data_IF_942349172858
#
_entry.id   IF_942349172858
#
_cell.length_a   1.000
_cell.length_b   1.000
_cell.length_c   1.000
_cell.angle_alpha   90.00
_cell.angle_beta   90.00
_cell.angle_gamma   90.00
#
_symmetry.space_group_name_H-M   'P 1'
#
loop_
_entity.id
_entity.type
_entity.pdbx_description
1 polymer ?
#
# COMPACT_ATOMS: atom_id res chain seq x y z
N UNK A 1 7.72 50.87 -11.02
CA UNK A 1 7.13 52.44 -10.51
C UNK A 1 6.41 52.55 -11.57
N UNK A 2 5.05 52.94 -10.77
CA UNK A 2 3.68 53.36 -11.24
C UNK A 2 3.27 54.63 -11.11
N UNK A 3 2.32 55.27 -12.29
CA UNK A 3 2.05 56.47 -11.60
C UNK A 3 0.29 56.03 -11.38
N UNK A 4 -0.25 57.11 -10.13
CA UNK A 4 -1.79 56.83 -9.67
C UNK A 4 -2.95 56.28 -10.28
N UNK A 5 -2.85 56.96 -11.60
CA UNK A 5 -3.81 56.48 -13.03
C UNK A 5 -3.27 54.97 -13.30
N UNK A 6 -2.62 54.41 -12.80
CA UNK A 6 -1.88 52.84 -13.66
C UNK A 6 -1.31 52.39 -12.58
N UNK A 7 -2.04 52.57 -11.22
CA UNK A 7 -1.62 51.66 -10.00
C UNK A 7 -3.02 50.80 -9.93
N UNK A 8 -2.25 49.17 -9.73
CA UNK A 8 -2.76 48.19 -9.96
C UNK A 8 -3.75 47.80 -8.41
N UNK A 9 -3.37 48.54 -7.77
CA UNK A 9 -3.94 48.42 -6.05
C UNK A 9 -5.79 49.63 -5.81
N UNK A 10 -6.20 49.31 -5.47
CA UNK A 10 -7.81 49.65 -5.30
C UNK A 10 -7.41 51.45 -4.56
N UNK A 11 -7.90 52.41 -5.75
CA UNK A 11 -7.89 53.85 -5.21
C UNK A 11 -8.35 53.51 -3.72
N UNK A 12 -7.32 54.44 -2.94
CA UNK A 12 -7.49 54.97 -1.68
C UNK A 12 -8.43 56.42 -1.55
N UNK A 13 -9.27 56.46 -0.23
CA UNK A 13 -10.01 57.74 0.02
C UNK A 13 -8.62 58.64 0.62
N UNK A 14 -7.57 58.25 1.07
CA UNK A 14 -6.56 58.72 1.86
C UNK A 14 -5.41 58.52 0.89
N UNK A 15 -4.63 58.54 0.41
CA UNK A 15 -3.71 58.15 -0.52
C UNK A 15 -2.13 57.58 0.32
N UNK A 16 -0.97 56.68 0.18
CA UNK A 16 -0.12 56.32 0.79
C UNK A 16 0.73 57.48 1.26
N UNK A 17 0.76 58.56 0.03
CA UNK A 17 1.24 59.97 0.41
C UNK A 17 1.05 60.68 1.48
N UNK A 18 -0.01 60.53 1.95
CA UNK A 18 -0.24 61.57 3.58
C UNK A 18 -0.61 60.89 4.63
N UNK A 19 -0.64 59.15 4.53
CA UNK A 19 -0.98 58.06 5.29
C UNK A 19 -0.12 56.96 6.03
N UNK A 20 1.08 57.55 4.85
CA UNK A 20 2.57 56.85 5.33
C UNK A 20 2.18 54.90 5.73
N UNK A 21 1.01 54.67 5.17
CA UNK A 21 0.70 53.39 5.59
C UNK A 21 0.49 52.15 4.43
N UNK A 22 0.82 50.78 4.64
CA UNK A 22 0.44 50.50 3.24
C UNK A 22 1.14 50.54 2.23
N UNK A 23 2.45 50.64 2.10
CA UNK A 23 3.40 51.29 1.54
C UNK A 23 3.88 49.61 0.40
N UNK A 24 3.47 49.77 -0.98
CA UNK A 24 3.67 48.86 -2.02
C UNK A 24 5.14 48.52 -1.76
N UNK A 25 5.50 47.05 -2.08
CA UNK A 25 7.05 46.76 -2.72
C UNK A 25 7.32 47.40 -4.23
N UNK A 26 8.11 47.55 -4.46
CA UNK A 26 8.43 48.29 -6.05
C UNK A 26 8.81 46.91 -7.05
N UNK A 27 7.80 47.23 -8.07
CA UNK A 27 7.67 46.45 -9.20
C UNK A 27 9.28 46.51 -9.90
N UNK A 28 10.31 45.18 -9.97
CA UNK A 28 11.42 45.00 -10.93
C UNK A 28 10.97 45.16 -12.56
N UNK A 29 10.71 46.41 -13.32
CA UNK A 29 10.72 46.37 -14.79
C UNK A 29 11.72 45.64 -15.50
N UNK A 30 11.98 44.58 -15.91
CA UNK A 30 12.76 43.83 -16.66
C UNK A 30 12.27 44.39 -18.12
N UNK A 31 13.76 44.42 -19.24
CA UNK A 31 13.15 44.69 -20.50
C UNK A 31 14.23 43.29 -20.76
N UNK A 32 13.16 42.64 -22.14
CA UNK A 32 14.04 41.47 -22.95
C UNK A 32 13.57 42.00 -24.19
N UNK A 33 14.75 41.62 -25.06
CA UNK A 33 14.79 41.36 -26.51
C UNK A 33 14.16 40.46 -26.79
N UNK A 34 13.00 39.41 -27.32
CA UNK A 34 12.50 38.28 -27.85
C UNK A 34 12.04 38.24 -29.33
N UNK A 35 12.99 37.56 -29.79
CA UNK A 35 12.05 37.38 -31.00
C UNK A 35 10.53 37.07 -31.58
N UNK A 36 10.07 36.98 -32.45
CA UNK A 36 8.73 36.71 -32.81
C UNK A 36 7.98 35.54 -32.06
N UNK A 37 8.41 34.87 -32.42
CA UNK A 37 8.53 33.16 -31.46
C UNK A 37 8.43 33.45 -30.16
N UNK A 38 9.63 33.92 -29.69
CA UNK A 38 9.50 34.41 -27.70
C UNK A 38 8.75 35.19 -27.49
N UNK A 39 8.30 36.27 -28.37
CA UNK A 39 6.92 36.91 -28.04
C UNK A 39 5.70 36.16 -27.94
N UNK A 40 5.27 35.35 -28.64
CA UNK A 40 4.02 34.41 -28.56
C UNK A 40 4.32 32.98 -27.92
N UNK A 41 5.35 32.81 -27.62
CA UNK A 41 5.67 31.49 -26.92
C UNK A 41 4.65 31.47 -25.35
N UNK A 42 3.95 30.45 -25.75
CA UNK A 42 2.90 30.16 -24.48
C UNK A 42 2.98 30.12 -23.28
N UNK A 43 4.64 29.17 -23.33
CA UNK A 43 5.27 28.87 -21.79
C UNK A 43 6.30 29.92 -21.44
N UNK A 44 6.02 30.96 -22.03
CA UNK A 44 6.98 32.19 -21.25
C UNK A 44 6.52 32.25 -19.90
N UNK A 45 7.30 32.42 -19.22
CA UNK A 45 6.70 32.32 -17.49
C UNK A 45 6.64 31.08 -16.63
N UNK A 46 6.70 30.04 -17.53
CA UNK A 46 6.64 28.53 -16.91
C UNK A 46 7.99 28.63 -15.79
N UNK A 47 7.32 27.97 -14.58
CA UNK A 47 8.20 27.24 -13.54
C UNK A 47 8.41 26.13 -13.76
N UNK A 48 9.38 25.67 -14.14
CA UNK A 48 9.59 24.21 -14.05
C UNK A 48 9.21 23.32 -12.55
N UNK A 49 9.32 24.18 -11.71
CA UNK A 49 9.18 23.35 -10.52
C UNK A 49 7.60 22.71 -10.35
N UNK A 50 6.74 23.44 -11.04
CA UNK A 50 5.10 23.35 -11.08
C UNK A 50 4.58 22.21 -11.83
N UNK A 51 5.54 21.62 -12.81
CA UNK A 51 5.11 20.36 -13.55
C UNK A 51 5.75 18.90 -12.59
N UNK A 52 6.12 19.38 -11.29
CA UNK A 52 6.59 18.47 -10.26
C UNK A 52 4.87 17.98 -9.82
N UNK A 53 4.21 18.92 -10.05
CA UNK A 53 2.62 18.13 -9.57
C UNK A 53 1.90 17.19 -11.04
N UNK A 54 2.10 18.21 -11.92
CA UNK A 54 1.69 16.92 -12.87
C UNK A 54 2.49 15.08 -13.00
N UNK A 55 3.50 15.36 -12.23
CA UNK A 55 4.35 14.31 -12.30
C UNK A 55 3.80 13.25 -11.63
N UNK A 56 3.54 13.79 -10.21
CA UNK A 56 2.92 12.94 -8.61
C UNK A 56 1.87 12.60 -9.23
N UNK A 57 0.81 13.48 -10.08
CA UNK A 57 -0.62 12.73 -9.93
C UNK A 57 -0.28 11.84 -11.21
N UNK A 58 0.65 11.50 -12.23
CA UNK A 58 0.62 10.32 -13.09
C UNK A 58 1.38 9.12 -12.12
N UNK A 59 2.26 9.40 -11.29
CA UNK A 59 2.33 8.29 -10.19
C UNK A 59 1.99 7.85 -9.92
N UNK A 60 0.28 8.42 -9.01
CA UNK A 60 -0.43 8.19 -8.72
C UNK A 60 -1.17 7.34 -9.55
N UNK A 61 -1.37 7.84 -10.30
CA UNK A 61 -2.16 7.06 -11.36
C UNK A 61 -1.95 5.74 -11.58
N UNK A 62 -0.09 5.41 -11.77
CA UNK A 62 0.10 4.71 -12.17
C UNK A 62 0.28 2.96 -10.99
N UNK A 63 0.23 3.58 -9.74
CA UNK A 63 0.37 2.86 -8.56
C UNK A 63 -1.22 2.61 -8.60
N UNK A 64 -2.37 3.01 -8.92
CA UNK A 64 -3.38 2.82 -9.04
C UNK A 64 -3.58 1.46 -10.37
N UNK A 65 -3.32 1.48 -11.03
CA UNK A 65 -3.32 0.89 -12.10
C UNK A 65 -2.53 -0.67 -11.99
N UNK A 66 -1.61 -0.40 -11.17
CA UNK A 66 -0.71 -1.51 -10.76
C UNK A 66 -1.49 -2.68 -9.66
N UNK A 67 -2.02 -1.92 -8.51
CA UNK A 67 -2.73 -1.95 -7.72
C UNK A 67 -4.08 -2.58 -8.28
N UNK A 68 -4.89 -2.22 -8.86
CA UNK A 68 -5.99 -2.87 -9.98
C UNK A 68 -5.41 -4.38 -10.53
N UNK A 69 -4.42 -4.23 -11.11
CA UNK A 69 -3.66 -6.13 -11.50
C UNK A 69 -3.63 -6.34 -10.58
N UNK A 70 -3.14 -6.07 -9.33
CA UNK A 70 -2.83 -7.43 -8.44
C UNK A 70 -4.37 -7.75 -7.70
N UNK A 71 -5.14 -6.59 -7.48
CA UNK A 71 -6.50 -7.14 -6.96
C UNK A 71 -7.09 -8.50 -8.34
N UNK A 72 -7.16 -7.88 -9.18
CA UNK A 72 -7.54 -9.14 -10.43
C UNK A 72 -6.55 -10.60 -10.35
N UNK A 73 -5.52 -10.23 -10.34
CA UNK A 73 -4.85 -11.83 -10.03
C UNK A 73 -4.61 -12.06 -8.39
N UNK A 74 -5.22 -11.45 -7.76
CA UNK A 74 -5.52 -12.21 -6.07
C UNK A 74 -6.77 -12.56 -6.46
N UNK A 75 -8.22 -12.32 -6.86
CA UNK A 75 -9.56 -12.75 -7.19
C UNK A 75 -9.24 -13.82 -8.02
N UNK A 76 -8.11 -13.72 -9.26
CA UNK A 76 -8.56 -15.25 -9.82
C UNK A 76 -7.30 -16.23 -9.38
N UNK A 77 -6.72 -15.91 -8.64
CA UNK A 77 -6.24 -16.84 -7.79
C UNK A 77 -6.74 -17.37 -6.45
N UNK A 78 -8.01 -16.61 -5.91
CA UNK A 78 -8.54 -17.15 -5.12
C UNK A 78 -9.93 -18.34 -5.45
N UNK A 79 -9.88 -17.59 -6.60
CA UNK A 79 -10.92 -18.15 -7.68
C UNK A 79 -10.15 -19.85 -7.61
N UNK A 80 -9.24 -19.47 -8.13
CA UNK A 80 -8.12 -20.57 -8.92
C UNK A 80 -8.08 -22.07 -7.18
N UNK A 81 -8.13 -21.20 -6.21
CA UNK A 81 -7.95 -21.86 -5.21
C UNK A 81 -9.51 -22.39 -4.48
N UNK A 82 -10.53 -21.82 -4.57
CA UNK A 82 -12.03 -22.25 -4.04
C UNK A 82 -12.55 -23.15 -5.44
N UNK A 83 -12.11 -23.01 -6.37
CA UNK A 83 -12.38 -23.95 -6.91
C UNK A 83 -11.37 -24.60 -8.05
N UNK A 84 -11.47 -25.97 -7.26
CA UNK A 84 -10.15 -27.40 -7.51
C UNK A 84 -10.53 -27.65 -8.93
N UNK A 85 -10.63 -26.59 -9.84
CA UNK A 85 -10.55 -27.47 -11.53
C UNK A 85 -9.46 -26.01 -12.34
N UNK A 86 -8.78 -26.79 -12.70
CA UNK A 86 -8.00 -25.97 -13.93
C UNK A 86 -8.68 -25.97 -15.29
N UNK A 87 -9.81 -24.95 -16.04
CA UNK A 87 -9.80 -24.98 -17.13
C UNK A 87 -8.80 -24.21 -18.10
N UNK A 88 -7.98 -24.90 -18.84
CA UNK A 88 -7.00 -23.97 -19.84
C UNK A 88 -8.15 -23.72 -20.96
N UNK A 89 -9.02 -22.76 -20.93
CA UNK A 89 -9.86 -22.68 -21.93
C UNK A 89 -8.74 -21.63 -22.78
N UNK A 90 -8.21 -21.72 -23.99
CA UNK A 90 -7.57 -21.24 -24.63
C UNK A 90 -8.96 -20.56 -26.06
N UNK A 91 -8.87 -19.46 -25.71
CA UNK A 91 -10.27 -18.84 -26.72
C UNK A 91 -9.37 -19.09 -28.08
N UNK A 92 -9.93 -20.25 -28.93
CA UNK A 92 -10.02 -20.69 -29.90
C UNK A 92 -10.96 -21.44 -30.07
N UNK A 93 -12.05 -21.16 -30.70
CA UNK A 93 -13.32 -21.75 -31.56
C UNK A 93 -13.10 -23.25 -31.82
N UNK A 94 -14.21 -23.85 -30.86
CA UNK A 94 -15.42 -24.28 -31.84
C UNK A 94 -16.67 -25.27 -30.85
N UNK A 95 -17.73 -25.08 -30.31
CA UNK A 95 -18.69 -25.74 -29.80
C UNK A 95 -19.12 -27.01 -30.56
N UNK A 96 -18.45 -28.35 -29.79
CA UNK A 96 -19.62 -29.62 -29.56
C UNK A 96 -19.46 -30.62 -28.37
N UNK A 97 -20.16 -31.06 -27.15
CA UNK A 97 -20.48 -31.85 -26.86
C UNK A 97 -19.71 -33.11 -26.51
N UNK A 98 -19.19 -33.71 -25.81
CA UNK A 98 -19.58 -35.01 -25.52
C UNK A 98 -19.34 -35.25 -23.31
N UNK A 99 -20.01 -35.46 -22.84
CA UNK A 99 -19.21 -35.88 -21.28
C UNK A 99 -18.95 -37.35 -21.25
N UNK A 100 -17.72 -36.68 -21.09
CA UNK A 100 -16.59 -38.21 -20.69
C UNK A 100 -16.12 -37.63 -18.68
N UNK A 101 -16.34 -38.53 -18.05
CA UNK A 101 -15.77 -38.86 -16.75
C UNK A 101 -14.39 -38.12 -16.96
N UNK A 102 -14.17 -36.97 -16.27
CA UNK A 102 -12.86 -36.80 -15.65
C UNK A 102 -12.16 -37.68 -14.57
N UNK A 103 -11.43 -38.58 -15.16
CA UNK A 103 -10.20 -39.21 -14.56
C UNK A 103 -9.08 -38.18 -14.54
N UNK A 104 -8.67 -37.36 -12.77
CA UNK A 104 -8.05 -36.90 -12.87
C UNK A 104 -6.28 -37.42 -12.73
N UNK A 105 -5.96 -37.13 -14.49
CA UNK A 105 -4.66 -37.59 -14.60
C UNK A 105 -3.47 -36.46 -13.75
N UNK A 106 -3.90 -35.49 -13.67
CA UNK A 106 -2.88 -34.50 -13.07
C UNK A 106 -1.93 -34.94 -11.68
N UNK A 107 -2.12 -36.31 -11.00
CA UNK A 107 -2.20 -36.89 -9.92
C UNK A 107 -0.80 -37.38 -10.38
N UNK A 108 -1.43 -38.41 -11.51
CA UNK A 108 -0.44 -39.31 -12.32
C UNK A 108 0.48 -39.10 -12.64
N UNK A 109 0.50 -37.73 -13.46
CA UNK A 109 1.89 -36.74 -14.33
C UNK A 109 3.10 -36.59 -13.17
N UNK A 110 2.65 -36.19 -11.54
CA UNK A 110 3.73 -36.07 -10.88
C UNK A 110 4.74 -37.16 -10.24
N UNK A 111 3.85 -38.35 -10.36
CA UNK A 111 4.28 -39.48 -10.09
C UNK A 111 5.25 -40.21 -10.93
N UNK A 112 5.23 -39.70 -12.76
CA UNK A 112 5.58 -40.31 -13.88
C UNK A 112 6.52 -38.71 -14.87
N UNK A 113 6.68 -37.91 -13.55
CA UNK A 113 7.94 -37.47 -13.88
C UNK A 113 9.35 -38.42 -13.56
N UNK A 114 10.08 -38.93 -14.43
CA UNK A 114 10.85 -39.53 -14.66
C UNK A 114 11.96 -38.88 -13.87
N UNK A 115 13.20 -40.43 -13.57
CA UNK A 115 14.23 -40.11 -12.69
C UNK A 115 15.16 -38.65 -12.69
N UNK A 116 15.58 -38.30 -13.83
CA UNK A 116 16.08 -36.59 -14.24
C UNK A 116 15.34 -35.56 -13.22
N UNK A 117 14.22 -35.53 -12.96
CA UNK A 117 13.67 -34.67 -11.88
C UNK A 117 14.13 -34.65 -10.42
N UNK A 118 14.43 -35.98 -9.99
CA UNK A 118 14.88 -36.52 -8.60
C UNK A 118 16.60 -36.20 -8.71
N UNK A 119 17.05 -36.19 -9.77
CA UNK A 119 18.57 -36.63 -9.60
C UNK A 119 19.17 -34.90 -9.34
N UNK A 120 18.48 -34.32 -9.65
CA UNK A 120 19.05 -32.68 -9.32
C UNK A 120 18.63 -31.80 -8.17
N UNK A 121 17.55 -33.00 -7.27
CA UNK A 121 16.64 -32.09 -6.30
C UNK A 121 18.14 -32.56 -5.36
N UNK A 122 17.13 -31.94 -3.71
CA UNK A 122 17.69 -32.23 -2.23
C UNK A 122 18.98 -31.89 -2.23
N UNK A 123 19.76 -32.78 -1.89
CA UNK A 123 21.43 -32.80 -1.30
C UNK A 123 22.10 -32.52 -3.08
N UNK A 124 21.50 -33.27 -3.94
CA UNK A 124 22.82 -33.00 -5.36
C UNK A 124 22.78 -31.81 -5.65
N UNK A 125 21.70 -31.09 -4.95
CA UNK A 125 21.84 -29.33 -5.15
C UNK A 125 22.32 -28.57 -4.43
N UNK A 126 22.48 -28.94 -3.20
CA UNK A 126 23.57 -28.68 -1.98
C UNK A 126 24.96 -28.62 -2.91
N UNK A 127 25.34 -29.68 -2.99
CA UNK A 127 26.45 -30.57 -3.39
C UNK A 127 26.67 -29.72 -4.59
N UNK A 128 25.98 -29.44 -5.91
CA UNK A 128 26.65 -28.36 -7.07
C UNK A 128 27.04 -27.58 -6.81
N UNK A 129 25.96 -26.70 -5.88
CA UNK A 129 26.23 -24.94 -5.48
C UNK A 129 27.75 -24.92 -4.53
N UNK A 130 28.07 -26.26 -4.06
CA UNK A 130 29.14 -25.79 -3.30
C UNK A 130 30.18 -26.54 -4.24
N UNK A 131 30.20 -26.71 -5.42
CA UNK A 131 31.43 -27.45 -6.61
C UNK A 131 31.27 -25.93 -6.90
N UNK A 132 30.22 -25.45 -7.32
CA UNK A 132 30.56 -23.81 -8.22
C UNK A 132 30.95 -22.69 -7.15
N UNK A 133 30.79 -23.32 -5.76
CA UNK A 133 31.52 -22.21 -5.18
C UNK A 133 33.15 -22.22 -4.89
N UNK A 134 33.26 -23.33 -5.10
CA UNK A 134 34.84 -23.83 -4.99
C UNK A 134 35.48 -23.19 -6.10
N UNK A 135 34.93 -23.47 -7.14
CA UNK A 135 35.41 -23.16 -8.22
C UNK A 135 35.46 -21.50 -8.52
N UNK A 136 34.74 -20.74 -8.02
CA UNK A 136 34.61 -19.35 -8.39
C UNK A 136 35.68 -18.82 -6.87
N UNK A 137 35.86 -19.24 -6.26
CA UNK A 137 36.91 -19.10 -4.86
C UNK A 137 38.32 -18.99 -5.38
N UNK A 138 38.47 -20.44 -5.98
CA UNK A 138 39.32 -20.74 -6.79
C UNK A 138 40.12 -19.68 -7.88
N UNK A 139 39.20 -19.09 -8.47
CA UNK A 139 39.58 -17.61 -9.54
C UNK A 139 39.80 -16.82 -9.13
N UNK A 140 39.08 -16.56 -7.74
CA UNK A 140 39.53 -15.40 -6.91
C UNK A 140 40.70 -15.81 -6.41
N UNK A 141 41.76 -16.87 -6.18
CA UNK A 141 43.12 -17.50 -5.57
C UNK A 141 43.08 -17.88 -4.29
N UNK A 142 41.41 -18.14 -4.13
CA UNK A 142 41.51 -19.25 -2.75
C UNK A 142 41.67 -20.58 -3.04
N UNK A 143 42.79 -21.25 -2.60
CA UNK A 143 42.86 -22.85 -2.73
C UNK A 143 41.73 -23.22 -1.87
N UNK A 144 40.46 -23.88 -2.70
CA UNK A 144 39.15 -24.73 -1.79
C UNK A 144 39.32 -26.16 -2.70
N UNK A 145 39.64 -27.83 -2.62
CA UNK A 145 39.44 -28.12 -3.38
C UNK A 145 38.45 -29.36 -2.51
N UNK A 146 37.32 -29.81 -3.45
CA UNK A 146 36.21 -30.27 -3.28
C UNK A 146 36.28 -31.46 -2.74
N UNK A 147 36.92 -32.34 -3.34
CA UNK A 147 37.46 -33.56 -3.34
C UNK A 147 38.64 -34.03 -2.74
N UNK A 148 39.03 -32.88 -2.17
CA UNK A 148 40.84 -33.03 -1.74
C UNK A 148 40.60 -32.92 0.09
N UNK A 149 39.85 -31.98 -0.14
CA UNK A 149 39.24 -31.32 1.56
C UNK A 149 38.06 -31.03 1.89
N UNK A 150 37.04 -31.83 1.30
CA UNK A 150 35.33 -31.49 1.51
C UNK A 150 34.90 -31.50 2.93
N UNK A 151 35.49 -31.25 4.00
CA UNK A 151 34.71 -30.54 5.51
C UNK A 151 35.36 -29.36 5.32
N UNK A 152 36.78 -28.91 5.00
CA UNK A 152 37.14 -27.54 4.61
C UNK A 152 36.18 -27.06 4.02
N UNK A 153 35.75 -27.70 2.68
CA UNK A 153 34.86 -26.59 1.41
C UNK A 153 33.48 -26.76 2.47
N UNK A 154 33.31 -27.38 2.99
CA UNK A 154 31.78 -27.32 3.93
C UNK A 154 31.66 -25.99 4.83
N UNK A 155 33.04 -26.19 5.47
CA UNK A 155 32.80 -25.25 6.77
C UNK A 155 33.01 -23.24 6.01
N UNK A 156 33.62 -23.62 4.87
CA UNK A 156 34.40 -22.52 4.30
C UNK A 156 32.59 -21.50 3.35
N UNK A 157 32.08 -22.57 2.89
CA UNK A 157 30.75 -22.41 2.36
C UNK A 157 29.84 -21.94 3.55
N UNK A 158 29.44 -22.49 4.43
CA UNK A 158 28.49 -22.20 5.62
C UNK A 158 28.97 -20.62 5.94
N UNK A 159 30.12 -20.56 6.58
CA UNK A 159 30.96 -18.94 6.38
C UNK A 159 30.33 -18.63 5.60
N UNK A 160 30.79 -18.42 4.09
CA UNK A 160 29.97 -17.76 3.19
C UNK A 160 28.88 -17.06 3.23
N UNK A 161 27.82 -18.36 3.43
CA UNK A 161 26.49 -18.31 3.24
C UNK A 161 26.08 -16.97 4.18
N UNK A 162 26.28 -17.02 5.50
CA UNK A 162 26.84 -16.02 6.77
C UNK A 162 27.22 -14.61 5.90
N UNK A 163 28.05 -14.64 5.55
CA UNK A 163 28.76 -13.36 5.31
C UNK A 163 27.64 -12.57 4.07
N UNK A 164 27.40 -13.89 3.22
CA UNK A 164 26.20 -13.17 2.00
C UNK A 164 24.85 -12.84 2.48
N UNK A 165 24.79 -13.67 4.02
CA UNK A 165 23.12 -12.96 4.10
C UNK A 165 23.48 -11.38 5.03
N UNK A 166 24.44 -11.20 6.09
CA UNK A 166 24.89 -10.26 6.04
C UNK A 166 24.66 -9.37 5.45
N UNK A 167 25.99 -9.24 4.38
CA UNK A 167 26.36 -8.61 3.05
C UNK A 167 24.63 -8.41 2.25
N UNK A 168 23.95 -9.15 2.16
CA UNK A 168 22.66 -8.73 1.83
C UNK A 168 21.33 -7.69 2.46
N UNK A 169 21.67 -8.06 4.07
CA UNK A 169 21.11 -7.09 4.89
C UNK A 169 21.02 -5.52 4.68
N UNK A 170 23.29 -5.22 4.73
CA UNK A 170 23.71 -4.36 4.65
C UNK A 170 23.49 -3.78 3.20
N UNK A 171 23.46 -4.56 2.64
CA UNK A 171 22.89 -3.59 1.31
C UNK A 171 21.37 -2.83 0.99
N UNK A 172 21.04 -4.00 1.48
CA UNK A 172 19.57 -3.47 1.76
C UNK A 172 19.45 -2.11 2.96
N UNK A 173 20.07 -2.48 4.11
CA UNK A 173 19.75 -0.90 4.57
C UNK A 173 20.66 0.18 4.00
N UNK A 174 21.93 -0.24 3.12
CA UNK A 174 22.15 0.97 2.57
C UNK A 174 21.59 1.34 1.39
N UNK A 175 20.96 1.10 0.84
CA UNK A 175 19.71 0.87 0.08
C UNK A 175 18.41 1.99 0.48
N UNK A 176 18.27 1.41 1.67
CA UNK A 176 16.99 2.06 2.18
C UNK A 176 17.50 3.59 3.06
N UNK A 177 18.94 3.68 3.55
CA UNK A 177 19.40 4.89 3.85
C UNK A 177 19.68 5.86 2.70
N UNK A 178 19.94 5.43 1.26
CA UNK A 178 20.21 6.54 0.43
C UNK A 178 18.82 6.40 -0.32
N UNK A 179 18.01 5.99 -0.20
CA UNK A 179 16.84 5.65 -0.91
C UNK A 179 15.57 5.75 -0.17
N UNK A 180 15.42 6.20 0.83
CA UNK A 180 14.27 6.11 1.79
C UNK A 180 13.20 4.88 1.67
N UNK A 181 12.88 4.36 2.60
CA UNK A 181 11.61 3.47 2.08
C UNK A 181 10.28 3.76 1.57
N UNK A 182 10.44 3.82 0.04
CA UNK A 182 9.39 3.97 -0.38
C UNK A 182 7.86 3.00 -0.49
N UNK A 183 8.28 2.00 0.51
CA UNK A 183 6.97 0.93 0.99
C UNK A 183 6.37 1.42 2.65
N UNK A 184 7.00 2.53 2.71
CA UNK A 184 6.40 3.22 3.98
C UNK A 184 5.41 4.19 4.02
N UNK A 185 4.35 3.53 4.10
CA UNK A 185 2.83 3.73 3.32
C UNK A 185 2.78 5.40 3.89
N UNK A 186 3.34 6.66 2.77
CA UNK A 186 2.37 7.95 3.50
C UNK A 186 1.33 7.54 2.48
N UNK A 187 -0.34 6.68 3.29
CA UNK A 187 -0.91 6.54 2.00
C UNK A 187 -1.59 8.00 1.36
N UNK A 188 -1.15 7.88 0.26
CA UNK A 188 -1.21 9.33 -0.63
C UNK A 188 -3.04 9.29 -0.47
N UNK A 189 -3.27 10.90 -0.02
CA UNK A 189 -4.56 10.70 0.03
C UNK A 189 -5.31 10.85 -1.14
N UNK A 190 -6.25 10.23 -0.84
CA UNK A 190 -7.35 9.80 -1.62
C UNK A 190 -7.97 10.31 -2.62
N UNK A 191 -8.46 11.50 -2.19
CA UNK A 191 -8.37 12.72 -3.22
C UNK A 191 -7.27 13.11 -4.79
N UNK A 192 -5.92 12.77 -3.93
CA UNK A 192 -5.07 12.72 -5.62
C UNK A 192 -5.36 11.25 -6.48
N UNK A 193 -6.36 9.92 -6.02
CA UNK A 193 -6.17 8.87 -6.48
C UNK A 193 -7.09 9.01 -7.64
N UNK A 194 -8.17 9.79 -7.32
CA UNK A 194 -9.37 10.18 -8.50
C UNK A 194 -9.49 11.36 -9.50
N UNK A 195 -8.74 12.42 -9.09
CA UNK A 195 -8.27 13.61 -9.71
C UNK A 195 -9.23 14.60 -9.49
N UNK A 196 -10.23 14.14 -9.22
CA UNK A 196 -11.73 15.13 -8.39
C UNK A 196 -10.86 16.33 -7.41
N UNK A 197 -10.46 17.46 -7.72
CA UNK A 197 -9.60 18.34 -7.25
C UNK A 197 -11.07 19.10 -6.54
N UNK A 198 -12.52 19.10 -6.91
CA UNK A 198 -13.45 19.45 -6.84
C UNK A 198 -14.69 19.20 -5.58
N UNK A 199 -14.52 19.86 -4.16
CA UNK A 199 -15.54 19.28 -3.56
C UNK A 199 -16.90 20.39 -3.59
N UNK A 200 -18.06 19.59 -4.02
CA UNK A 200 -19.02 20.30 -4.26
C UNK A 200 -19.45 20.87 -3.25
N UNK A 201 -19.72 22.16 -2.49
CA UNK A 201 -20.40 23.06 -1.76
C UNK A 201 -21.26 23.58 -1.91
N UNK A 202 -22.10 23.18 -1.38
CA UNK A 202 -23.81 24.46 -1.95
C UNK A 202 -23.95 25.21 -0.89
N UNK A 203 -24.01 26.13 -1.02
CA UNK A 203 -23.63 27.74 -0.42
C UNK A 203 -25.54 27.98 -0.62
N UNK A 204 -25.90 28.70 0.56
CA UNK A 204 -27.61 29.44 0.83
C UNK A 204 -27.27 30.78 -0.17
N UNK A 205 -28.50 31.24 0.07
CA UNK A 205 -28.35 32.70 -0.69
C UNK A 205 -27.45 33.83 0.35
N UNK A 206 -27.39 33.06 1.14
CA UNK A 206 -26.66 34.22 2.41
C UNK A 206 -25.16 34.37 2.47
N UNK A 207 -24.45 33.11 1.93
CA UNK A 207 -23.56 32.37 1.77
C UNK A 207 -22.90 31.46 3.05
N UNK A 208 -23.97 30.75 3.24
CA UNK A 208 -23.64 29.84 4.63
C UNK A 208 -23.91 28.43 4.28
N UNK A 209 -22.46 27.62 4.38
CA UNK A 209 -22.08 26.43 4.12
C UNK A 209 -23.72 25.40 4.48
N UNK A 210 -24.40 24.77 3.03
CA UNK A 210 -25.75 23.66 3.58
C UNK A 210 -25.11 22.92 3.43
N UNK A 211 -24.32 21.94 2.77
CA UNK A 211 -23.60 20.81 2.11
C UNK A 211 -22.53 20.77 1.55
N UNK A 212 -21.15 19.82 2.07
CA UNK A 212 -20.10 19.85 1.73
C UNK A 212 -18.72 19.70 2.59
N UNK A 213 -19.15 20.38 3.76
CA UNK A 213 -17.83 19.88 4.47
C UNK A 213 -18.54 18.63 5.60
N UNK A 214 -17.87 17.33 5.23
CA UNK A 214 -18.13 16.79 6.25
C UNK A 214 -17.23 16.74 7.61
N UNK A 215 -18.07 17.26 8.45
CA UNK A 215 -17.29 17.54 10.09
C UNK A 215 -16.65 16.05 9.65
N UNK A 216 -15.30 16.20 10.30
CA UNK A 216 -14.55 14.98 10.65
C UNK A 216 -14.97 13.98 11.77
N UNK A 217 -15.56 15.11 12.62
CA UNK A 217 -16.61 14.52 13.83
C UNK A 217 -17.30 13.80 13.87
N UNK A 218 -18.18 13.81 12.69
CA UNK A 218 -19.31 12.90 12.73
C UNK A 218 -19.27 11.58 12.26
N UNK A 219 -17.99 11.20 11.50
CA UNK A 219 -16.95 9.70 11.34
C UNK A 219 -16.88 8.96 12.08
N UNK A 220 -16.48 9.85 13.64
CA UNK A 220 -16.54 8.51 14.80
C UNK A 220 -17.89 8.14 15.21
N UNK A 221 -19.17 9.19 15.19
CA UNK A 221 -20.23 9.20 15.59
C UNK A 221 -20.76 8.13 14.64
N UNK A 222 -20.68 7.37 14.17
CA UNK A 222 -21.18 5.87 13.98
C UNK A 222 -21.71 5.45 14.60
N UNK A 223 -22.57 5.68 15.53
CA UNK A 223 -23.84 5.07 15.98
C UNK A 223 -23.32 3.69 16.46
N UNK A 224 -23.47 3.67 18.40
CA UNK A 224 -23.13 2.73 18.75
C UNK A 224 -24.44 1.53 18.33
N UNK A 225 -25.37 2.40 18.04
CA UNK A 225 -26.97 1.14 18.24
C UNK A 225 -26.31 -0.02 16.74
N UNK A 226 -25.40 0.25 16.13
CA UNK A 226 -24.92 -0.90 14.59
C UNK A 226 -23.54 -1.03 14.90
N UNK A 227 -23.58 -1.60 16.72
CA UNK A 227 -22.54 -2.14 16.77
C UNK A 227 -23.14 -4.04 16.24
N UNK A 228 -22.96 -4.51 15.60
CA UNK A 228 -23.06 -5.90 15.77
C UNK A 228 -22.89 -6.54 16.77
N UNK A 229 -23.47 -6.71 18.00
CA UNK A 229 -23.15 -7.67 19.73
C UNK A 229 -22.69 -8.96 18.67
N UNK A 230 -21.58 -9.24 18.77
CA UNK A 230 -20.46 -10.58 18.77
C UNK A 230 -20.88 -11.20 20.13
N UNK A 231 -22.38 -11.12 20.65
CA UNK A 231 -22.52 -12.02 21.47
C UNK A 231 -21.73 -13.51 21.35
N UNK A 232 -20.47 -13.70 21.52
CA UNK A 232 -20.37 -15.00 22.34
C UNK A 232 -20.72 -15.58 23.76
N UNK A 233 -21.98 -16.09 23.79
CA UNK A 233 -22.10 -16.58 25.14
C UNK A 233 -21.07 -17.66 25.69
N UNK A 234 -20.76 -17.33 26.92
CA UNK A 234 -19.28 -17.89 27.68
C UNK A 234 -20.56 -18.91 28.52
N UNK A 235 -20.70 -20.34 28.97
CA UNK A 235 -21.45 -21.17 29.34
C UNK A 235 -20.81 -21.12 30.83
N UNK A 236 -19.83 -20.72 31.15
CA UNK A 236 -18.93 -20.43 32.22
C UNK A 236 -20.19 -19.93 33.49
N UNK A 237 -20.49 -20.17 34.45
CA UNK A 237 -21.11 -19.32 35.33
C UNK A 237 -19.88 -18.94 36.44
N UNK A 238 -19.95 -17.69 36.56
CA UNK A 238 -18.82 -16.93 37.70
C UNK A 238 -19.39 -16.92 39.09
N UNK A 239 -18.33 -17.50 39.76
CA UNK A 239 -18.34 -16.88 41.31
C UNK A 239 -19.29 -16.17 41.78
N UNK A 240 -19.19 -15.11 41.23
CA UNK A 240 -19.93 -13.84 41.22
C UNK A 240 -21.36 -13.78 41.09
N UNK A 241 -21.86 -14.76 40.06
CA UNK A 241 -23.32 -15.41 39.38
C UNK A 241 -23.61 -16.03 40.33
N UNK A 242 -22.88 -16.84 41.07
CA UNK A 242 -23.52 -17.64 42.06
C UNK A 242 -23.92 -17.02 43.25
N UNK A 243 -23.32 -15.88 44.03
CA UNK A 243 -23.38 -15.54 44.48
C UNK A 243 -24.73 -14.18 44.68
N UNK A 244 -24.70 -13.47 42.85
CA UNK A 244 -26.06 -12.93 42.94
C UNK A 244 -27.05 -13.65 43.04
N UNK A 245 -27.04 -14.79 42.28
CA UNK A 245 -28.55 -15.64 42.83
C UNK A 245 -28.43 -16.21 43.96
N UNK A 246 -27.81 -16.43 44.99
CA UNK A 246 -27.85 -16.59 46.31
C UNK A 246 -28.41 -14.98 46.97
N UNK A 247 -28.33 -14.11 46.25
CA UNK A 247 -28.86 -12.78 47.10
C UNK A 247 -30.04 -12.61 46.46
N UNK A 248 -30.69 -12.83 45.23
CA UNK A 248 -31.85 -12.87 44.72
C UNK A 248 -32.68 -13.70 44.95
N UNK A 249 -32.38 -14.75 45.73
CA UNK A 249 -33.15 -16.02 46.31
C UNK A 249 -33.51 -15.40 47.84
N UNK A 250 -32.62 -14.83 48.34
CA UNK A 250 -33.46 -13.99 49.91
C UNK A 250 -33.74 -13.00 49.69
N UNK A 251 -35.15 -12.73 49.25
CA UNK A 251 -36.02 -12.07 49.39
C UNK A 251 -36.88 -11.71 50.81
N UNK A 252 -36.29 -10.45 51.09
CA UNK A 252 -36.55 -9.48 52.63
C UNK A 252 -38.12 -9.46 52.80
N UNK A 253 -39.21 -10.24 52.30
CA UNK A 253 -40.86 -10.25 51.52
C UNK A 253 -41.28 -11.32 51.34
N UNK A 254 -40.79 -12.28 51.77
CA UNK A 254 -42.12 -13.73 51.43
C UNK A 254 -42.27 -13.74 52.81
N UNK A 255 -43.80 -13.75 52.94
CA UNK A 255 -44.34 -13.77 54.14
C UNK A 255 -44.91 -15.24 54.53
N UNK A 256 -44.23 -16.07 53.13
CA UNK A 256 -44.72 -17.67 53.91
C UNK A 256 -43.39 -18.22 54.72
N UNK A 257 -42.28 -17.72 54.70
CA UNK A 257 -41.07 -18.12 55.83
C UNK A 257 -41.53 -18.11 56.61
N UNK A 258 -42.44 -17.83 57.82
CA UNK A 258 -42.61 -17.90 58.90
C UNK A 258 -43.52 -19.13 59.50
N UNK A 259 -44.45 -19.85 58.15
CA UNK A 259 -45.53 -20.71 58.29
C UNK A 259 -45.15 -22.00 57.89
N UNK A 260 -43.85 -22.26 57.63
CA UNK A 260 -43.26 -23.98 57.48
C UNK A 260 -42.53 -24.21 58.74
N UNK A 261 -43.30 -25.21 59.61
CA UNK A 261 -42.63 -25.97 60.66
C UNK A 261 -42.81 -27.36 60.00
#
# INVERSE_FOLDING_TARGET
>A
MHTTKLCMERPRKKGARWANMHIAPDEKIESYELDYDGKRDRWNGFDAATYARITERYKARRMYLMELQIKKLGEKNIKLIGEGEISEDNDDDDVLKVDEAKVDESKHMDFVKGDNKYRASGQALEFKQLNLHAWKTFEKGQDIHMQAAQSQAELLYKNYMVIKEKLKSQMKDAIMEKYGNAATEEKLRKELRLGQSEKQVEYDRAGRDVKGMEDDRRTEEKDERKRKHNVKANDEVTPEEMEAYQLKKIRHGDPMKEFVH
#
